data_IF_655421841971
#
_entry.id   IF_655421841971
#
_cell.length_a   1.000
_cell.length_b   1.000
_cell.length_c   1.000
_cell.angle_alpha   90.00
_cell.angle_beta   90.00
_cell.angle_gamma   90.00
#
_symmetry.space_group_name_H-M   'P 1'
#
loop_
_entity.id
_entity.type
_entity.pdbx_description
1 polymer ?
#
# COMPACT_ATOMS: atom_id res chain seq x y z
N UNK A 1 5.03 9.64 -2.36
CA UNK A 1 5.23 8.30 -1.35
C UNK A 1 6.31 8.22 -1.01
N UNK A 2 7.35 7.46 -1.62
CA UNK A 2 8.53 7.25 -1.10
C UNK A 2 9.52 8.25 -0.90
N UNK A 3 9.55 9.49 -0.98
CA UNK A 3 10.17 10.52 -0.31
C UNK A 3 9.11 11.15 0.98
N UNK A 4 8.15 11.39 0.99
CA UNK A 4 7.32 11.58 2.23
C UNK A 4 7.59 9.61 3.31
N UNK A 5 7.77 9.15 3.17
CA UNK A 5 8.20 7.50 3.75
C UNK A 5 9.71 7.94 4.46
N UNK A 6 10.35 8.16 3.38
CA UNK A 6 11.50 8.68 4.08
C UNK A 6 12.17 9.89 4.78
N UNK A 7 10.88 11.26 4.15
CA UNK A 7 10.86 11.94 5.74
C UNK A 7 9.77 11.41 6.78
N UNK A 8 9.69 11.03 6.60
CA UNK A 8 9.01 10.25 8.34
C UNK A 8 10.05 8.82 8.65
N UNK A 9 11.49 8.81 8.25
CA UNK A 9 11.92 8.24 8.85
C UNK A 9 11.78 6.87 8.35
N UNK A 10 11.40 6.22 7.21
CA UNK A 10 11.28 4.93 7.14
C UNK A 10 12.37 4.24 6.23
N UNK A 11 12.92 2.91 6.58
CA UNK A 11 13.74 2.36 5.84
C UNK A 11 12.77 1.79 4.59
N UNK A 12 13.28 1.82 3.37
CA UNK A 12 12.62 1.17 2.07
C UNK A 12 13.47 0.71 0.98
N UNK A 13 13.12 -0.12 0.18
CA UNK A 13 13.20 -0.28 -0.68
C UNK A 13 12.07 -0.84 -1.81
N UNK A 14 12.18 0.03 -3.62
CA UNK A 14 11.24 0.72 -4.01
C UNK A 14 12.08 -0.79 -4.94
N UNK A 15 11.02 -1.32 -5.86
CA UNK A 15 10.23 -2.00 -7.09
C UNK A 15 10.84 -3.38 -6.95
N UNK A 16 10.21 -4.16 -5.58
CA UNK A 16 11.27 -5.35 -5.35
C UNK A 16 10.02 -6.53 -5.34
N UNK A 17 11.26 -7.45 -5.87
CA UNK A 17 10.49 -8.36 -6.02
C UNK A 17 10.30 -9.71 -5.40
N UNK A 18 8.91 -10.41 -4.65
CA UNK A 18 8.61 -10.84 -3.59
C UNK A 18 8.52 -12.45 -3.89
N UNK A 19 9.43 -13.25 -4.06
CA UNK A 19 10.07 -14.28 -4.42
C UNK A 19 9.07 -15.34 -3.71
N UNK A 20 9.00 -14.84 -2.22
CA UNK A 20 7.99 -15.89 -1.66
C UNK A 20 6.42 -15.69 -1.94
N UNK A 21 6.20 -14.42 -2.71
CA UNK A 21 4.25 -13.84 -2.79
C UNK A 21 4.49 -14.00 -4.21
N UNK A 22 4.81 -15.21 -4.87
CA UNK A 22 4.49 -15.58 -6.30
C UNK A 22 4.83 -14.90 -7.03
N UNK A 23 6.63 -13.83 -6.79
CA UNK A 23 7.18 -13.32 -8.06
C UNK A 23 6.75 -12.33 -8.27
N UNK A 24 5.69 -11.17 -7.17
CA UNK A 24 5.01 -10.30 -7.64
C UNK A 24 6.13 -8.72 -7.44
N UNK A 25 6.23 -7.82 -8.05
CA UNK A 25 6.91 -7.01 -8.08
C UNK A 25 6.23 -6.01 -6.63
N UNK A 26 6.66 -5.35 -5.64
CA UNK A 26 6.05 -4.75 -4.35
C UNK A 26 6.32 -2.67 -4.62
N UNK A 27 5.49 -1.93 -5.25
CA UNK A 27 6.32 -0.58 -5.44
C UNK A 27 7.28 -0.38 -4.39
N UNK A 28 6.62 -0.75 -3.12
CA UNK A 28 7.72 -0.05 -2.11
C UNK A 28 7.40 -1.22 -0.77
N UNK A 29 8.69 -1.60 -0.47
CA UNK A 29 9.08 -2.38 0.80
C UNK A 29 9.28 -1.42 1.78
N UNK A 30 8.59 -2.06 3.34
CA UNK A 30 8.94 -1.14 4.32
C UNK A 30 9.66 -2.57 5.41
N UNK A 31 11.25 -2.80 5.34
CA UNK A 31 11.32 -4.47 6.09
C UNK A 31 11.16 -4.11 6.99
N UNK A 32 11.62 -2.92 7.81
CA UNK A 32 11.53 -2.76 9.83
C UNK A 32 9.84 -3.22 10.03
N UNK A 33 9.02 -2.82 9.03
CA UNK A 33 7.31 -3.11 9.65
C UNK A 33 7.14 -4.63 9.23
N UNK A 34 7.25 -5.10 8.01
CA UNK A 34 6.97 -6.08 7.14
C UNK A 34 5.65 -5.52 6.20
N UNK A 35 5.79 -4.59 6.09
CA UNK A 35 4.79 -4.23 4.85
C UNK A 35 5.09 -3.68 3.56
N UNK A 36 4.20 -3.99 2.67
CA UNK A 36 4.29 -3.44 1.27
C UNK A 36 3.59 -2.58 1.03
N UNK A 37 4.03 -1.41 0.55
CA UNK A 37 3.04 -0.15 -0.29
C UNK A 37 3.27 0.35 -1.36
N UNK A 38 1.77 -0.23 -1.79
CA UNK A 38 1.64 0.28 -3.35
C UNK A 38 0.91 1.13 -3.89
N UNK A 39 1.30 1.52 -4.99
CA UNK A 39 0.98 3.37 -5.26
C UNK A 39 0.33 2.96 -6.68
N UNK A 40 -0.85 3.39 -6.24
CA UNK A 40 -1.86 2.71 -7.45
C UNK A 40 -2.08 4.01 -8.16
N UNK A 41 -1.62 3.96 -9.54
CA UNK A 41 -1.84 5.10 -10.10
C UNK A 41 -3.65 5.17 -10.97
N UNK A 42 -3.48 5.90 -11.93
CA UNK A 42 -5.03 6.28 -12.14
C UNK A 42 -5.69 4.53 -13.33
N UNK A 43 -4.52 3.62 -13.86
CA UNK A 43 -4.90 2.77 -14.81
C UNK A 43 -5.19 1.46 -13.69
N UNK A 44 -4.50 1.44 -12.44
CA UNK A 44 -5.63 0.57 -11.34
C UNK A 44 -6.79 0.83 -11.01
N UNK A 45 -7.54 1.61 -11.69
CA UNK A 45 -8.98 1.78 -11.34
C UNK A 45 -9.79 2.20 -12.36
N UNK A 46 -10.96 1.57 -12.55
CA UNK A 46 -12.11 2.08 -13.37
C UNK A 46 -13.53 2.86 -12.26
N UNK A 47 -14.15 3.58 -13.72
CA UNK A 47 -14.89 3.79 -13.42
C UNK A 47 -16.31 3.34 -12.71
N UNK A 48 -17.01 3.18 -11.84
CA UNK A 48 -17.96 2.70 -11.53
C UNK A 48 -18.81 2.83 -10.50
N UNK A 49 -20.68 2.61 -10.54
CA UNK A 49 -21.09 3.13 -9.37
C UNK A 49 -20.51 4.59 -9.12
N UNK A 50 -20.33 5.15 -9.82
CA UNK A 50 -20.58 6.75 -9.71
C UNK A 50 -18.80 7.08 -8.71
N UNK A 51 -18.16 5.93 -8.62
CA UNK A 51 -16.97 6.26 -7.84
C UNK A 51 -15.48 5.53 -8.47
N UNK A 52 -14.65 6.22 -8.34
CA UNK A 52 -12.97 5.30 -9.01
C UNK A 52 -12.88 4.24 -7.94
N UNK A 53 -13.10 2.64 -8.32
CA UNK A 53 -12.48 1.89 -7.89
C UNK A 53 -11.73 0.87 -8.72
N UNK A 54 -10.32 0.41 -7.90
CA UNK A 54 -9.77 -0.55 -8.04
C UNK A 54 -9.90 -1.77 -9.03
N UNK A 55 -9.25 -2.02 -9.99
CA UNK A 55 -9.84 -3.20 -11.33
C UNK A 55 -9.50 -4.20 -10.22
N UNK A 56 -9.81 -5.60 -11.23
CA UNK A 56 -9.78 -6.97 -11.02
C UNK A 56 -8.66 -7.06 -10.75
N UNK A 57 -7.52 -7.03 -11.15
CA UNK A 57 -5.91 -7.28 -11.03
C UNK A 57 -5.56 -6.87 -9.69
N UNK A 58 -6.04 -5.24 -9.94
CA UNK A 58 -5.29 -4.52 -9.13
C UNK A 58 -6.09 -5.30 -7.14
N UNK A 59 -7.24 -5.55 -7.07
CA UNK A 59 -8.00 -6.10 -6.18
C UNK A 59 -7.27 -7.51 -5.72
N UNK A 60 -7.42 -8.31 -6.96
CA UNK A 60 -6.42 -9.76 -7.24
C UNK A 60 -4.96 -9.92 -6.40
N UNK A 61 -4.18 -8.74 -6.68
CA UNK A 61 -2.38 -8.63 -6.19
C UNK A 61 -2.41 -8.19 -4.89
N UNK A 62 -3.66 -7.18 -4.42
CA UNK A 62 -3.47 -6.75 -2.71
C UNK A 62 -3.81 -8.08 -2.13
N UNK A 63 -4.52 -8.77 -2.42
CA UNK A 63 -5.05 -9.97 -1.94
C UNK A 63 -4.06 -10.89 -1.78
N UNK A 64 -3.86 -11.71 -2.60
CA UNK A 64 -2.69 -12.36 -2.71
C UNK A 64 -1.76 -12.07 -2.30
N UNK A 65 -0.93 -10.86 -2.09
CA UNK A 65 -0.03 -10.20 -1.15
C UNK A 65 -0.28 -10.66 0.27
N UNK A 66 -1.29 -10.37 0.40
CA UNK A 66 -1.85 -10.20 1.67
C UNK A 66 -1.62 -12.14 2.27
N UNK A 67 -2.60 -12.57 1.55
CA UNK A 67 -2.38 -13.99 1.62
C UNK A 67 -1.29 -14.98 1.68
N UNK A 68 0.08 -13.86 0.96
CA UNK A 68 1.12 -14.78 1.59
C UNK A 68 1.78 -14.20 2.31
N UNK A 69 0.99 -13.33 3.39
CA UNK A 69 1.97 -12.51 4.57
C UNK A 69 2.76 -11.30 4.44
N UNK A 70 2.17 -10.78 3.32
CA UNK A 70 2.21 -9.27 3.26
C UNK A 70 1.59 -8.56 3.56
N UNK A 71 1.31 -7.53 4.78
CA UNK A 71 0.82 -6.34 5.40
C UNK A 71 0.68 -5.55 3.86
N UNK A 72 -0.28 -5.25 3.33
CA UNK A 72 -0.69 -4.20 2.26
C UNK A 72 -1.63 -2.84 2.53
N UNK A 73 -0.73 -1.80 2.39
CA UNK A 73 -1.03 -0.64 2.32
C UNK A 73 -1.28 -0.17 0.95
N UNK A 74 -2.38 0.66 0.29
CA UNK A 74 -2.58 1.46 -1.34
C UNK A 74 -2.75 2.43 -1.13
N UNK A 75 -2.02 3.23 -1.41
CA UNK A 75 -2.07 4.35 -1.95
C UNK A 75 -2.63 4.54 -3.08
N UNK A 76 -4.44 5.44 -2.77
CA UNK A 76 -4.82 5.57 -4.14
C UNK A 76 -4.72 6.99 -4.67
N UNK A 77 -4.41 7.24 -6.01
CA UNK A 77 -3.93 7.86 -6.85
C UNK A 77 -4.96 9.23 -6.73
N UNK A 78 -6.32 8.80 -7.05
CA UNK A 78 -7.53 9.89 -6.14
C UNK A 78 -7.48 10.45 -5.14
N UNK A 79 -7.43 9.59 -3.65
CA UNK A 79 -7.48 9.91 -2.70
C UNK A 79 -6.28 11.01 -2.53
N UNK A 80 -5.04 10.57 -2.99
CA UNK A 80 -3.77 10.97 -2.41
C UNK A 80 -3.84 12.49 -3.33
N UNK A 81 -4.09 12.76 -4.48
CA UNK A 81 -4.09 13.81 -5.28
C UNK A 81 -5.47 15.05 -4.63
N UNK A 82 -6.14 14.40 -3.44
CA UNK A 82 -7.54 15.52 -2.86
C UNK A 82 -6.15 16.45 -1.88
N UNK A 83 -5.65 15.14 -1.78
CA UNK A 83 -4.54 15.74 -0.21
C UNK A 83 -3.77 17.15 -0.75
N UNK A 84 -3.96 18.35 -0.16
CA UNK A 84 -3.32 19.80 -1.20
C UNK A 84 -2.41 19.94 -0.22
N UNK A 85 -1.81 19.33 0.60
CA UNK A 85 -1.03 19.94 2.15
C UNK A 85 -0.33 18.36 2.26
N UNK A 86 0.80 18.71 2.13
CA UNK A 86 2.28 17.73 2.40
C UNK A 86 1.85 17.23 4.09
N UNK A 87 1.34 17.96 4.86
CA UNK A 87 0.82 17.26 5.80
C UNK A 87 -0.07 16.52 5.98
N UNK A 88 -1.13 16.37 5.20
CA UNK A 88 -2.25 15.48 5.00
C UNK A 88 -2.06 14.25 4.30
N UNK A 89 -0.51 14.06 3.59
CA UNK A 89 -0.14 13.75 2.63
C UNK A 89 0.55 12.84 3.76
N UNK A 90 1.24 12.87 4.67
CA UNK A 90 2.11 12.83 5.66
C UNK A 90 1.12 12.03 6.86
N UNK A 91 0.17 12.42 7.02
CA UNK A 91 -0.80 11.90 7.84
C UNK A 91 -2.08 10.65 7.14
N UNK A 92 -2.26 10.92 6.12
CA UNK A 92 -2.63 9.72 5.48
C UNK A 92 -1.81 8.42 5.49
N UNK A 93 -0.51 8.45 5.26
CA UNK A 93 0.71 7.59 5.31
C UNK A 93 0.44 7.07 7.16
N UNK A 94 0.45 7.60 7.56
CA UNK A 94 0.87 7.73 8.64
C UNK A 94 -0.50 6.62 9.55
N UNK A 95 -1.97 6.94 8.92
CA UNK A 95 -3.11 6.31 9.14
C UNK A 95 -3.20 4.82 8.84
N UNK A 96 -2.98 5.54 7.71
CA UNK A 96 -2.65 4.04 6.30
C UNK A 96 -2.14 2.95 7.10
N UNK A 97 -0.68 3.13 7.53
CA UNK A 97 0.39 2.44 7.77
C UNK A 97 -0.17 1.78 9.48
N UNK A 98 -0.41 2.65 10.33
CA UNK A 98 -1.01 2.45 11.79
C UNK A 98 -2.30 0.96 11.43
N UNK A 99 -2.89 1.46 10.57
CA UNK A 99 -4.19 1.12 10.15
C UNK A 99 -4.32 -0.81 9.98
N UNK A 100 -2.86 -0.82 9.36
CA UNK A 100 -2.33 -2.18 8.71
C UNK A 100 -1.71 -2.77 9.70
N UNK A 101 -0.96 -2.05 10.41
CA UNK A 101 -0.33 -2.68 11.34
C UNK A 101 -0.70 -3.27 12.58
N UNK A 102 -1.98 -2.60 12.92
CA UNK A 102 -2.96 -2.82 14.25
C UNK A 102 -3.96 -4.28 13.70
N UNK A 103 -3.91 -4.28 12.29
CA UNK A 103 -4.80 -5.32 11.92
C UNK A 103 -4.15 -6.50 11.93
N UNK A 104 -2.91 -6.22 11.42
CA UNK A 104 -1.54 -7.31 12.00
C UNK A 104 -1.92 -8.12 12.84
N UNK A 105 -1.47 -7.27 13.71
CA UNK A 105 -1.64 -7.92 15.47
C UNK A 105 -2.47 -8.00 16.38
N UNK A 106 -3.81 -8.31 15.29
CA UNK A 106 -5.32 -8.57 15.72
C UNK A 106 -5.40 -10.51 15.13
N UNK A 107 -5.08 -10.92 14.23
CA UNK A 107 -4.95 -12.24 13.80
C UNK A 107 -3.62 -12.81 13.72
N UNK A 108 -4.31 -14.12 14.64
CA UNK A 108 -2.88 -14.63 14.97
C UNK A 108 -2.80 -15.61 13.73
N UNK A 109 -1.71 -16.29 13.77
CA UNK A 109 -1.45 -17.50 12.38
C UNK A 109 -2.07 -18.40 13.13
N UNK A 110 -2.89 -18.61 12.21
CA UNK A 110 -3.42 -20.63 12.68
C UNK A 110 -2.90 -21.32 12.33
#
# INVERSE_FOLDING_TARGET
VADMLRDMGAELQEDVILRDAGGYTADIVLPSQSVVVEVDGPKHFVWADGSWKANGATVVKRQQLRAFGHPVVSVDVHEWSRLAAPDLQRQYLRDSLLGVLARDQAEPAQ
#
